data_IF_069528121552
#
_entry.id   IF_069528121552
#
_cell.length_a   1.000
_cell.length_b   1.000
_cell.length_c   1.000
_cell.angle_alpha   90.00
_cell.angle_beta   90.00
_cell.angle_gamma   90.00
#
_symmetry.space_group_name_H-M   'P 1'
#
loop_
_entity.id
_entity.type
_entity.pdbx_description
1 polymer ?
#
# COMPACT_ATOMS: atom_id res chain seq x y z
N UNK A 1 -24.07 22.90 -22.01
CA UNK A 1 -23.07 22.32 -22.03
C UNK A 1 -23.10 21.54 -20.57
N UNK A 2 -22.71 20.31 -20.50
CA UNK A 2 -23.06 18.94 -19.53
C UNK A 2 -21.25 19.60 -18.77
N UNK A 3 -21.21 20.29 -17.67
CA UNK A 3 -20.29 20.00 -16.90
C UNK A 3 -20.30 18.71 -16.53
N UNK A 4 -18.92 17.88 -16.90
CA UNK A 4 -18.88 16.37 -16.25
C UNK A 4 -18.00 16.76 -14.73
N UNK A 5 -19.17 15.92 -14.02
CA UNK A 5 -18.90 15.59 -12.62
C UNK A 5 -17.43 15.23 -12.49
N UNK A 6 -17.32 16.29 -11.57
CA UNK A 6 -15.55 16.84 -11.03
C UNK A 6 -15.46 16.48 -9.58
N UNK A 7 -16.38 15.77 -9.09
CA UNK A 7 -16.56 14.93 -7.61
C UNK A 7 -15.53 14.15 -7.53
N UNK A 8 -15.29 13.49 -6.32
CA UNK A 8 -14.43 12.35 -5.84
C UNK A 8 -15.84 11.09 -6.13
N UNK A 9 -15.41 10.52 -6.54
CA UNK A 9 -17.10 9.84 -6.84
C UNK A 9 -16.98 8.31 -5.64
N UNK A 10 -15.48 7.98 -4.72
CA UNK A 10 -15.54 7.20 -4.23
C UNK A 10 -13.48 7.25 -3.62
N UNK A 11 -13.77 6.74 -2.11
CA UNK A 11 -12.62 6.73 -1.62
C UNK A 11 -12.58 5.59 -0.92
N UNK A 12 -11.32 4.77 -0.68
CA UNK A 12 -11.49 3.25 -0.42
C UNK A 12 -10.09 3.38 0.01
N UNK A 13 -9.85 2.22 1.44
CA UNK A 13 -8.62 1.58 1.98
C UNK A 13 -8.49 0.36 2.08
N UNK A 14 -7.66 -0.26 1.74
CA UNK A 14 -6.99 -1.43 1.67
C UNK A 14 -5.87 -1.70 2.38
N UNK A 15 -5.54 -3.22 2.78
CA UNK A 15 -4.39 -3.61 3.70
C UNK A 15 -3.78 -4.99 2.50
N UNK A 16 -3.00 -4.90 2.56
CA UNK A 16 -2.12 -5.96 1.63
C UNK A 16 -1.14 -6.47 2.96
N UNK A 17 -0.60 -8.15 2.29
CA UNK A 17 0.73 -8.85 2.90
C UNK A 17 0.96 -9.30 1.94
N UNK A 18 2.41 -9.74 2.01
CA UNK A 18 3.12 -10.87 1.82
C UNK A 18 2.75 -12.09 2.09
N UNK A 19 2.23 -13.20 1.07
CA UNK A 19 2.12 -14.64 1.28
C UNK A 19 2.54 -15.53 0.77
N UNK A 20 3.27 -16.70 1.18
CA UNK A 20 4.03 -17.35 0.81
C UNK A 20 3.51 -18.68 0.87
N UNK A 21 2.80 -18.83 -0.65
CA UNK A 21 1.69 -19.86 -0.89
C UNK A 21 2.74 -21.78 -0.71
N UNK A 22 4.08 -21.58 -1.07
CA UNK A 22 4.66 -22.64 -0.97
C UNK A 22 4.89 -23.14 0.71
N UNK A 23 5.15 -21.92 1.15
CA UNK A 23 4.98 -22.32 2.95
C UNK A 23 3.58 -22.12 3.32
N UNK A 24 2.48 -21.55 2.92
CA UNK A 24 1.13 -21.23 3.13
C UNK A 24 0.90 -20.51 4.63
N UNK A 25 2.40 -19.31 4.20
CA UNK A 25 2.54 -18.71 5.68
C UNK A 25 2.47 -16.82 5.15
N UNK A 26 1.98 -16.00 5.95
CA UNK A 26 2.45 -14.63 5.86
C UNK A 26 4.23 -14.68 6.19
N UNK A 27 4.50 -13.87 5.24
CA UNK A 27 6.19 -13.49 5.24
C UNK A 27 6.05 -12.27 5.17
N UNK A 28 7.61 -11.40 5.82
CA UNK A 28 8.23 -10.32 5.84
C UNK A 28 8.10 -9.75 4.43
N UNK A 29 7.79 -8.43 4.46
CA UNK A 29 7.99 -7.72 3.01
C UNK A 29 9.18 -7.53 2.96
N UNK A 30 9.43 -7.73 1.58
CA UNK A 30 11.31 -8.34 0.94
C UNK A 30 11.26 -6.63 1.19
N UNK A 31 12.71 -6.40 1.64
CA UNK A 31 13.47 -5.48 1.86
C UNK A 31 13.80 -4.20 0.89
N UNK A 32 13.66 -4.56 -0.02
CA UNK A 32 13.87 -3.91 -1.95
C UNK A 32 12.57 -3.51 -1.99
N UNK A 33 11.56 -4.40 -1.42
CA UNK A 33 9.74 -3.27 -1.82
C UNK A 33 9.50 -2.96 -0.38
N UNK A 34 10.44 -2.90 0.75
CA UNK A 34 10.35 -2.22 1.91
C UNK A 34 10.64 -0.71 1.41
N UNK A 35 11.88 -0.75 0.86
CA UNK A 35 12.83 0.38 0.72
C UNK A 35 12.01 1.53 -0.27
N UNK A 36 11.18 0.45 -1.60
CA UNK A 36 10.50 0.97 -2.50
C UNK A 36 9.24 2.08 -1.70
N UNK A 37 9.14 1.06 -1.10
CA UNK A 37 7.33 2.27 -0.30
C UNK A 37 7.98 3.10 0.22
N UNK A 38 8.63 3.30 1.07
CA UNK A 38 9.23 3.84 2.36
C UNK A 38 9.66 5.53 1.07
N UNK A 39 10.62 5.37 0.54
CA UNK A 39 11.20 6.49 -0.91
C UNK A 39 9.91 7.02 -1.51
N UNK A 40 8.49 6.11 -1.69
CA UNK A 40 7.37 6.61 -1.91
C UNK A 40 6.65 7.21 -1.22
N UNK A 41 6.53 6.98 -0.03
CA UNK A 41 5.78 7.43 1.06
C UNK A 41 6.64 7.97 2.19
N UNK A 42 7.35 8.74 2.56
CA UNK A 42 8.34 8.65 3.50
C UNK A 42 7.96 8.73 5.17
N UNK A 43 6.46 8.80 5.33
CA UNK A 43 6.00 9.18 6.37
C UNK A 43 6.07 7.83 6.48
N UNK A 44 6.36 6.56 6.07
CA UNK A 44 5.86 5.52 6.75
C UNK A 44 7.06 5.18 7.58
N UNK A 45 8.51 5.49 7.47
CA UNK A 45 9.70 5.33 8.12
C UNK A 45 9.58 5.52 9.54
N UNK A 46 8.72 6.65 9.65
CA UNK A 46 8.71 7.24 11.49
C UNK A 46 7.45 6.63 11.94
N UNK A 47 6.71 5.72 11.51
CA UNK A 47 5.94 4.90 12.44
C UNK A 47 6.18 4.50 13.70
N UNK A 48 6.39 4.44 14.63
CA UNK A 48 6.87 3.08 15.53
C UNK A 48 5.40 1.93 15.74
N UNK A 49 6.25 0.67 15.53
CA UNK A 49 4.92 -0.85 15.84
C UNK A 49 4.27 -0.43 17.66
#
# INVERSE_FOLDING_TARGET
TRERDKGIVAIGTTVQVVYDYESEQSIPLPEDWRNTLTSFEPGLANTPN
#
